data_IF_620153284780
#
_entry.id   IF_620153284780
#
_cell.length_a   1.000
_cell.length_b   1.000
_cell.length_c   1.000
_cell.angle_alpha   90.00
_cell.angle_beta   90.00
_cell.angle_gamma   90.00
#
_symmetry.space_group_name_H-M   'P 1'
#
loop_
_entity.id
_entity.type
_entity.pdbx_description
1 polymer ?
#
# COMPACT_ATOMS: atom_id res chain seq x y z
N UNK A 1 21.85 4.33 22.48
CA UNK A 1 20.76 3.80 22.28
C UNK A 1 20.39 4.15 21.07
N UNK A 2 19.91 2.02 20.15
CA UNK A 2 19.46 2.37 18.51
C UNK A 2 18.15 1.52 19.27
N UNK A 3 16.76 1.59 18.47
CA UNK A 3 16.12 0.87 17.95
C UNK A 3 15.40 0.76 16.52
N UNK A 4 15.21 -0.66 16.29
CA UNK A 4 14.39 -1.30 15.04
C UNK A 4 13.73 -2.08 15.11
N UNK A 5 13.27 -2.56 14.13
CA UNK A 5 11.89 -3.63 13.65
C UNK A 5 13.03 -4.26 12.67
N UNK A 6 13.61 -5.92 12.73
CA UNK A 6 14.12 -6.52 11.16
C UNK A 6 12.79 -7.03 10.44
N UNK A 7 11.69 -7.31 11.33
CA UNK A 7 10.69 -8.13 10.60
C UNK A 7 9.76 -6.93 9.57
N UNK A 8 10.00 -5.36 9.89
CA UNK A 8 9.49 -4.52 8.92
C UNK A 8 10.67 -4.35 7.88
N UNK A 9 11.22 -4.57 8.08
CA UNK A 9 12.30 -4.22 6.70
C UNK A 9 11.58 -4.62 5.59
N UNK A 10 10.88 -3.63 4.96
CA UNK A 10 10.11 -3.89 3.20
C UNK A 10 10.59 -2.78 2.33
N UNK A 11 11.84 -2.41 2.74
CA UNK A 11 12.58 -0.99 1.77
C UNK A 11 13.73 -2.07 1.06
N UNK A 12 13.94 -3.02 1.24
CA UNK A 12 15.11 -4.14 0.73
C UNK A 12 15.02 -3.49 -0.64
N UNK A 13 14.19 -3.64 -1.97
CA UNK A 13 14.42 -3.01 -2.72
C UNK A 13 15.05 -1.60 -2.91
N UNK A 14 15.09 -0.78 -2.18
CA UNK A 14 15.98 0.58 -2.12
C UNK A 14 17.07 0.27 -1.62
N UNK A 15 17.80 -0.66 -1.36
CA UNK A 15 18.91 -1.09 -0.29
C UNK A 15 18.80 -0.92 1.41
N UNK A 16 17.39 -0.78 1.71
CA UNK A 16 17.95 -1.39 2.65
C UNK A 16 17.97 -2.54 3.25
N UNK A 17 18.88 -2.94 4.31
CA UNK A 17 19.51 -3.75 4.62
C UNK A 17 19.26 -3.93 6.01
N UNK A 18 18.24 -5.56 6.49
CA UNK A 18 18.31 -5.58 8.06
C UNK A 18 19.45 -6.34 8.61
N UNK A 19 20.88 -6.52 7.74
CA UNK A 19 21.77 -7.03 8.26
C UNK A 19 23.05 -6.21 8.41
N UNK A 20 22.55 -4.76 8.90
CA UNK A 20 23.41 -3.63 9.61
C UNK A 20 22.77 -3.77 11.12
N UNK A 21 21.19 -3.97 11.90
CA UNK A 21 21.35 -4.64 13.03
C UNK A 21 21.40 -5.83 13.57
N UNK A 22 21.93 -6.59 12.41
CA UNK A 22 22.74 -7.75 12.74
C UNK A 22 24.04 -7.78 13.45
N UNK A 23 24.65 -6.97 12.61
CA UNK A 23 25.95 -6.61 12.50
C UNK A 23 26.01 -5.33 14.12
N UNK A 24 25.49 -4.71 14.05
CA UNK A 24 25.18 -3.72 15.87
C UNK A 24 25.33 -4.87 16.72
N UNK A 25 24.37 -5.77 16.45
CA UNK A 25 24.70 -6.65 18.07
C UNK A 25 25.37 -7.61 18.31
N UNK A 26 26.38 -7.48 17.28
CA UNK A 26 27.47 -7.88 17.12
C UNK A 26 28.75 -7.46 17.97
N UNK A 27 28.35 -6.53 18.10
CA UNK A 27 29.52 -5.15 18.36
C UNK A 27 29.91 -5.74 20.06
N UNK A 28 31.23 -5.20 19.90
CA UNK A 28 31.46 -5.83 21.71
C UNK A 28 31.16 -4.51 22.83
N UNK A 29 30.38 -5.09 23.68
CA UNK A 29 29.65 -3.98 24.63
C UNK A 29 28.15 -3.71 24.20
N UNK A 30 27.46 -4.36 23.13
CA UNK A 30 25.90 -4.05 22.90
C UNK A 30 25.59 -5.01 23.34
N UNK A 31 24.06 -4.87 23.95
CA UNK A 31 23.14 -5.51 24.79
C UNK A 31 21.97 -5.49 23.76
N UNK A 32 21.26 -6.75 23.44
CA UNK A 32 20.39 -6.62 22.25
C UNK A 32 19.15 -6.91 23.64
N UNK A 33 17.79 -5.94 23.37
CA UNK A 33 16.72 -6.23 24.27
C UNK A 33 15.57 -6.50 23.32
N UNK A 34 14.93 -7.18 23.40
CA UNK A 34 13.59 -8.02 22.82
C UNK A 34 12.46 -6.78 23.13
N UNK A 35 11.48 -6.32 22.77
CA UNK A 35 10.34 -5.78 23.26
C UNK A 35 9.25 -6.81 23.03
N UNK A 36 8.81 -7.75 23.86
CA UNK A 36 8.10 -8.35 23.63
C UNK A 36 6.31 -8.14 23.69
N UNK A 37 6.01 -7.22 24.28
CA UNK A 37 4.78 -7.17 24.85
C UNK A 37 4.12 -5.71 24.03
N UNK A 38 3.08 -6.06 23.17
CA UNK A 38 2.13 -5.45 22.82
C UNK A 38 0.99 -4.48 22.72
N UNK A 39 0.74 -3.25 23.17
CA UNK A 39 -0.15 -2.63 23.24
C UNK A 39 -0.91 -2.05 22.68
N UNK A 40 -0.95 -2.18 21.55
CA UNK A 40 -1.75 -1.66 19.94
C UNK A 40 -2.68 -2.26 19.92
N UNK A 41 -2.10 -3.95 19.39
CA UNK A 41 -2.56 -4.76 18.76
C UNK A 41 -3.78 -5.81 19.85
N UNK A 42 -5.05 -6.07 19.73
CA UNK A 42 -5.98 -6.93 19.93
C UNK A 42 -4.72 -8.49 20.08
N UNK A 43 -5.52 -9.72 20.39
CA UNK A 43 -4.88 -10.54 20.61
C UNK A 43 -4.87 -11.80 19.15
N UNK A 44 -5.59 -11.26 18.88
CA UNK A 44 -5.77 -12.75 17.72
C UNK A 44 -4.70 -11.63 16.34
N UNK A 45 -5.17 -10.28 15.79
CA UNK A 45 -4.14 -10.17 15.35
C UNK A 45 -2.73 -10.25 15.98
N UNK A 46 -2.39 -10.40 17.02
CA UNK A 46 -0.72 -10.72 17.30
C UNK A 46 -0.70 -11.92 17.03
N UNK A 47 -1.71 -13.00 17.20
CA UNK A 47 -1.62 -14.44 17.23
C UNK A 47 -0.98 -14.57 15.41
N UNK A 48 -1.98 -13.92 14.94
CA UNK A 48 -1.51 -13.84 13.61
C UNK A 48 -0.16 -13.31 13.32
N UNK A 49 0.16 -12.57 13.64
CA UNK A 49 1.25 -12.06 13.04
C UNK A 49 2.15 -12.88 13.22
N UNK A 50 2.71 -13.47 14.69
CA UNK A 50 3.46 -14.42 14.94
C UNK A 50 3.60 -15.63 14.27
N UNK A 51 2.60 -16.32 13.58
CA UNK A 51 2.42 -17.51 13.12
C UNK A 51 2.67 -16.91 11.68
N UNK A 52 2.38 -16.06 10.88
CA UNK A 52 2.73 -15.08 10.05
C UNK A 52 4.51 -15.08 9.77
N UNK A 53 5.07 -14.29 10.44
CA UNK A 53 6.25 -14.47 11.01
C UNK A 53 7.58 -15.31 10.96
N UNK A 54 7.24 -16.64 11.08
CA UNK A 54 7.96 -18.01 11.62
C UNK A 54 8.31 -18.65 9.97
N UNK A 55 7.67 -17.77 8.83
CA UNK A 55 8.12 -17.85 7.35
C UNK A 55 9.09 -17.21 7.23
N UNK A 56 9.87 -16.39 7.95
CA UNK A 56 10.73 -15.39 7.44
C UNK A 56 11.91 -16.50 8.46
N UNK A 57 12.97 -15.96 7.22
CA UNK A 57 14.26 -17.14 7.35
C UNK A 57 15.19 -16.70 8.49
N UNK A 58 15.51 -15.23 8.10
CA UNK A 58 16.07 -14.37 9.35
C UNK A 58 15.58 -13.59 10.12
N UNK A 59 15.42 -14.14 10.84
CA UNK A 59 14.87 -13.24 12.18
C UNK A 59 15.96 -12.88 13.26
N UNK A 60 16.01 -11.47 13.76
CA UNK A 60 16.72 -11.32 14.88
C UNK A 60 16.01 -11.63 16.16
N UNK A 61 14.75 -11.44 16.28
CA UNK A 61 13.64 -12.34 17.26
C UNK A 61 13.43 -13.38 17.39
N UNK A 62 13.43 -13.71 18.76
CA UNK A 62 13.59 -15.35 18.71
C UNK A 62 11.85 -15.65 19.73
N UNK A 63 11.94 -14.31 20.45
CA UNK A 63 10.64 -14.26 21.78
C UNK A 63 9.31 -13.91 20.76
N UNK A 64 8.45 -14.65 20.88
CA UNK A 64 6.83 -14.36 20.40
C UNK A 64 6.51 -13.03 20.88
N UNK A 65 5.69 -12.10 20.08
CA UNK A 65 4.84 -10.85 20.68
C UNK A 65 3.70 -10.91 21.43
N UNK A 66 3.56 -10.44 22.70
CA UNK A 66 2.55 -10.78 23.32
C UNK A 66 1.49 -9.52 23.53
N UNK A 67 0.56 -9.85 23.29
CA UNK A 67 -0.53 -8.53 23.35
C UNK A 67 -1.13 -8.13 24.55
N UNK A 68 -0.65 -7.26 25.07
CA UNK A 68 -1.75 -6.27 26.52
C UNK A 68 -2.96 -6.53 26.89
N UNK A 69 -4.06 -6.07 25.13
CA UNK A 69 -4.72 -6.25 25.70
C UNK A 69 -5.53 -6.61 25.84
N UNK A 70 -7.06 -6.38 26.07
CA UNK A 70 -7.89 -7.88 27.14
C UNK A 70 -8.78 -8.14 25.86
N UNK A 71 -9.22 -7.10 24.60
CA UNK A 71 -9.76 -7.43 23.72
C UNK A 71 -8.97 -8.54 22.75
N UNK A 72 -10.19 -9.59 22.07
CA UNK A 72 -9.42 -10.77 21.74
C UNK A 72 -9.25 -9.95 19.89
N UNK A 73 -9.94 -9.09 19.40
CA UNK A 73 -10.09 -8.55 17.79
C UNK A 73 -10.51 -9.96 16.65
N UNK A 74 -10.39 -9.73 15.81
CA UNK A 74 -10.79 -10.33 14.49
C UNK A 74 -9.42 -10.43 13.49
N UNK A 75 -8.89 -11.32 12.28
CA UNK A 75 -8.44 -11.67 11.79
C UNK A 75 -9.24 -12.97 11.03
N UNK A 76 -9.63 -12.14 9.19
CA UNK A 76 -10.46 -13.32 8.44
C UNK A 76 -9.21 -12.75 7.33
N UNK A 77 -9.06 -14.05 6.24
CA UNK A 77 -8.53 -14.10 5.53
C UNK A 77 -10.19 -14.51 4.28
N UNK A 78 -9.48 -13.50 2.98
CA UNK A 78 -10.88 -14.03 2.03
C UNK A 78 -10.33 -13.92 1.10
N UNK A 79 -10.56 -15.05 -0.07
CA UNK A 79 -10.11 -15.43 -1.28
C UNK A 79 -10.37 -15.25 -2.36
N UNK A 80 -10.42 -14.22 -3.21
CA UNK A 80 -11.45 -13.99 -4.68
C UNK A 80 -10.95 -13.99 -5.80
N UNK A 81 -11.28 -14.82 -6.67
CA UNK A 81 -11.36 -15.27 -8.01
C UNK A 81 -10.85 -14.67 -8.62
N UNK A 82 -11.53 -13.53 -8.73
CA UNK A 82 -11.44 -12.27 -9.25
C UNK A 82 -9.50 -12.00 -9.83
N UNK A 83 -9.89 -11.36 -10.61
CA UNK A 83 -8.19 -10.91 -10.99
C UNK A 83 -8.25 -9.40 -10.52
N UNK A 84 -9.73 -8.46 -10.16
CA UNK A 84 -9.51 -7.52 -10.10
C UNK A 84 -10.28 -7.75 -8.53
N UNK A 85 -9.91 -7.63 -7.83
CA UNK A 85 -9.89 -7.84 -6.24
C UNK A 85 -10.73 -6.40 -5.82
N UNK A 86 -10.71 -5.02 -6.60
CA UNK A 86 -11.42 -3.76 -5.92
C UNK A 86 -12.57 -4.26 -5.78
N UNK A 87 -13.46 -4.65 -6.95
CA UNK A 87 -15.13 -4.86 -6.58
C UNK A 87 -15.55 -5.18 -5.81
N UNK A 88 -14.87 -6.65 -5.26
CA UNK A 88 -15.60 -7.58 -4.11
C UNK A 88 -14.97 -6.63 -2.45
N UNK A 89 -13.64 -5.84 -3.08
CA UNK A 89 -13.45 -5.30 -1.95
C UNK A 89 -14.23 -3.96 -1.71
N UNK A 90 -14.55 -3.79 -1.87
CA UNK A 90 -15.78 -2.19 -1.85
C UNK A 90 -17.04 -3.02 -1.47
N UNK A 91 -17.26 -3.58 -2.48
CA UNK A 91 -18.52 -4.73 -1.52
C UNK A 91 -18.48 -5.13 -0.19
N UNK A 92 -17.31 -5.91 0.00
CA UNK A 92 -17.21 -6.11 1.58
C UNK A 92 -17.56 -4.71 2.46
N UNK A 93 -16.40 -3.37 2.05
CA UNK A 93 -16.44 -2.23 3.09
C UNK A 93 -17.70 -1.90 2.73
N UNK A 94 -18.42 -2.05 1.88
CA UNK A 94 -19.97 -1.58 2.16
C UNK A 94 -20.97 -2.30 2.83
N UNK A 95 -20.65 -3.24 3.41
CA UNK A 95 -21.39 -4.36 3.56
C UNK A 95 -20.65 -4.46 5.52
N UNK A 96 -19.52 -3.74 5.68
CA UNK A 96 -18.73 -3.59 6.89
C UNK A 96 -19.84 -2.36 7.93
N UNK A 97 -19.99 -3.45 9.13
CA UNK A 97 -20.78 -2.78 10.25
C UNK A 97 -20.00 -2.12 11.51
N UNK A 98 -18.29 -2.18 11.47
CA UNK A 98 -17.32 -1.89 12.18
C UNK A 98 -17.47 -0.38 12.61
N UNK A 99 -17.65 0.18 13.87
CA UNK A 99 -17.22 1.57 14.31
C UNK A 99 -15.46 1.91 14.15
N UNK A 100 -15.27 3.31 14.08
CA UNK A 100 -14.42 3.70 13.85
C UNK A 100 -13.69 3.98 12.47
N UNK A 101 -12.63 4.08 12.65
CA UNK A 101 -11.52 4.25 11.24
C UNK A 101 -10.98 3.04 10.69
N UNK A 102 -11.25 3.18 9.45
CA UNK A 102 -10.78 1.87 8.56
C UNK A 102 -9.62 2.11 7.74
N UNK A 103 -8.61 1.20 7.14
CA UNK A 103 -7.79 1.73 6.68
C UNK A 103 -7.35 0.18 5.24
N UNK A 104 -7.35 0.83 4.19
CA UNK A 104 -7.25 -0.37 3.77
C UNK A 104 -5.38 0.05 2.64
N UNK A 105 -4.70 -1.22 2.77
CA UNK A 105 -3.40 -1.08 2.19
C UNK A 105 -3.42 -1.52 1.06
N UNK A 106 -2.97 -0.96 -0.38
CA UNK A 106 -2.60 -1.80 -1.33
C UNK A 106 -1.05 -2.20 -1.89
N UNK A 107 -0.88 -2.86 -2.74
CA UNK A 107 0.12 -3.04 -3.12
C UNK A 107 0.90 -1.55 -4.01
N UNK A 108 0.09 -0.70 -4.69
CA UNK A 108 0.57 0.00 -5.39
C UNK A 108 -0.14 1.34 -4.96
N UNK A 109 0.59 2.41 -5.67
CA UNK A 109 -0.33 3.43 -5.62
C UNK A 109 -1.41 3.76 -6.46
N UNK A 110 -1.29 3.33 -7.70
CA UNK A 110 -2.30 3.17 -8.21
C UNK A 110 -3.49 3.02 -7.95
N UNK A 111 -3.39 1.36 -7.22
CA UNK A 111 -4.67 0.79 -6.96
C UNK A 111 -5.09 1.79 -5.51
N UNK A 112 -4.49 2.04 -4.72
CA UNK A 112 -5.21 2.89 -3.44
C UNK A 112 -6.07 4.32 -4.20
N UNK A 113 -5.46 4.86 -5.59
CA UNK A 113 -6.24 6.05 -6.07
C UNK A 113 -7.63 5.07 -6.64
N UNK A 114 -7.67 4.23 -7.42
CA UNK A 114 -8.59 3.20 -7.78
C UNK A 114 -9.66 3.01 -6.84
N UNK A 115 -9.09 2.67 -5.88
CA UNK A 115 -10.29 2.15 -4.70
C UNK A 115 -10.83 3.83 -3.83
N UNK A 116 -9.95 4.93 -3.89
CA UNK A 116 -10.94 5.82 -3.39
C UNK A 116 -11.84 5.93 -4.04
N UNK A 117 -11.18 6.13 -5.57
CA UNK A 117 -11.74 6.73 -6.50
C UNK A 117 -13.79 5.45 -6.40
N UNK A 118 -13.60 4.45 -6.37
CA UNK A 118 -14.55 3.24 -6.23
C UNK A 118 -15.17 3.50 -4.96
N UNK A 119 -14.66 3.76 -3.66
CA UNK A 119 -15.44 4.24 -2.65
C UNK A 119 -16.39 5.37 -2.57
N UNK A 120 -15.72 6.20 -3.44
CA UNK A 120 -16.44 7.85 -3.64
C UNK A 120 -17.64 7.36 -3.92
N UNK A 121 -17.74 6.51 -5.30
CA UNK A 121 -18.27 6.55 -5.93
C UNK A 121 -19.65 5.83 -5.47
N UNK A 122 -19.33 4.90 -4.37
CA UNK A 122 -20.42 4.64 -3.36
C UNK A 122 -20.78 5.09 -1.81
N UNK A 123 -20.69 6.25 -1.95
CA UNK A 123 -20.80 7.48 -1.01
C UNK A 123 -19.90 7.29 0.54
N UNK A 124 -18.95 6.18 0.23
CA UNK A 124 -18.20 6.21 1.45
C UNK A 124 -16.94 7.54 1.45
N UNK A 125 -16.84 7.51 2.81
CA UNK A 125 -15.67 9.14 2.72
C UNK A 125 -14.76 8.15 3.26
N UNK A 126 -13.31 8.66 1.75
CA UNK A 126 -12.06 8.15 1.83
C UNK A 126 -11.23 9.09 1.56
N UNK A 127 -10.26 8.85 2.20
CA UNK A 127 -8.89 9.51 2.07
C UNK A 127 -7.98 8.77 1.59
N UNK A 128 -7.14 9.47 0.50
CA UNK A 128 -5.78 8.94 -0.01
C UNK A 128 -4.99 9.54 0.94
N UNK A 129 -4.06 8.49 1.77
CA UNK A 129 -2.91 8.62 2.60
C UNK A 129 -2.06 8.04 1.67
N UNK A 130 -1.16 9.25 1.43
CA UNK A 130 0.21 9.10 0.77
C UNK A 130 1.18 9.62 0.61
N UNK A 131 2.54 9.14 1.23
CA UNK A 131 3.78 10.27 1.48
C UNK A 131 3.89 10.72 -0.62
N UNK A 132 3.72 11.32 -0.68
CA UNK A 132 3.51 13.03 -1.46
C UNK A 132 5.23 12.62 -2.37
N UNK A 133 6.18 11.92 -1.18
CA UNK A 133 7.56 11.72 -1.87
C UNK A 133 7.55 10.79 -3.55
N UNK A 134 7.43 11.92 -4.17
CA UNK A 134 7.79 11.11 -5.66
C UNK A 134 6.87 10.58 -6.83
N UNK A 135 5.64 10.22 -6.25
CA UNK A 135 4.46 10.42 -7.00
C UNK A 135 3.30 11.50 -7.59
N UNK A 136 4.05 11.78 -8.49
CA UNK A 136 3.22 13.25 -9.45
C UNK A 136 1.80 12.59 -10.46
N UNK A 137 0.82 12.75 -10.21
CA UNK A 137 -0.06 12.02 -10.88
C UNK A 137 0.54 12.31 -12.53
N UNK A 138 1.01 13.70 -12.96
CA UNK A 138 1.11 13.58 -14.43
C UNK A 138 2.42 13.44 -14.89
N UNK A 139 3.20 12.47 -13.87
CA UNK A 139 4.05 11.28 -14.50
C UNK A 139 4.21 10.16 -14.85
N UNK A 140 2.63 9.70 -14.65
CA UNK A 140 2.55 8.62 -15.02
C UNK A 140 2.00 8.41 -16.70
N UNK A 141 2.29 7.41 -17.18
CA UNK A 141 2.79 7.89 -19.07
C UNK A 141 1.53 7.72 -19.13
N UNK A 142 0.01 7.24 -18.74
CA UNK A 142 -0.68 7.54 -19.36
C UNK A 142 -1.44 8.80 -19.25
N UNK A 143 -0.75 9.77 -18.27
CA UNK A 143 -1.39 11.29 -18.28
C UNK A 143 -0.38 11.68 -18.88
N UNK A 144 0.72 11.55 -18.94
CA UNK A 144 1.90 11.95 -19.90
C UNK A 144 1.34 11.99 -21.82
N UNK A 145 0.76 10.76 -21.93
CA UNK A 145 0.12 10.92 -23.25
C UNK A 145 -1.12 11.57 -23.43
N UNK A 146 -2.16 11.42 -22.19
CA UNK A 146 -3.10 12.20 -22.68
C UNK A 146 -2.71 14.00 -22.89
N UNK A 147 -2.00 14.40 -21.84
CA UNK A 147 -1.52 15.73 -21.70
C UNK A 147 -1.12 16.36 -23.63
N UNK A 148 0.00 15.14 -23.69
CA UNK A 148 0.26 15.33 -24.81
C UNK A 148 -0.21 15.14 -26.37
N UNK A 149 -1.47 14.28 -26.19
CA UNK A 149 -2.71 14.25 -26.82
C UNK A 149 -3.27 15.47 -27.10
N UNK A 150 -3.88 16.47 -25.93
CA UNK A 150 -4.44 17.57 -25.70
C UNK A 150 -3.31 18.93 -26.61
N UNK A 151 -2.07 18.91 -25.80
CA UNK A 151 -0.97 20.20 -25.94
C UNK A 151 -0.79 19.81 -27.41
N UNK A 152 -1.16 19.06 -28.39
CA UNK A 152 -0.64 19.23 -29.90
C UNK A 152 -2.27 19.18 -30.58
N UNK A 153 -3.42 19.77 -30.13
CA UNK A 153 -4.34 20.06 -31.04
C UNK A 153 -5.00 20.98 -30.40
N UNK A 154 -4.65 21.59 -29.05
CA UNK A 154 -5.82 22.68 -28.28
C UNK A 154 -4.92 24.08 -28.65
N UNK A 155 -4.83 24.80 -28.97
CA UNK A 155 -4.85 25.69 -29.36
C UNK A 155 -5.36 27.27 -29.13
N UNK A 156 -6.42 27.04 -27.89
CA UNK A 156 -7.35 28.02 -27.42
C UNK A 156 -7.33 27.18 -25.96
N UNK A 157 -7.24 28.19 -24.95
CA UNK A 157 -7.83 28.05 -23.42
C UNK A 157 -8.91 27.07 -23.03
N UNK A 158 -9.42 26.59 -23.95
CA UNK A 158 -10.87 26.35 -23.64
C UNK A 158 -10.74 24.62 -24.22
N UNK A 159 -10.75 23.58 -24.05
CA UNK A 159 -10.83 21.99 -24.47
C UNK A 159 -12.01 21.75 -24.98
N UNK A 160 -12.32 21.83 -25.74
CA UNK A 160 -13.87 21.16 -26.17
C UNK A 160 -14.02 19.56 -25.89
N UNK A 161 -15.15 19.58 -25.63
CA UNK A 161 -15.55 17.96 -25.25
C UNK A 161 -15.49 17.14 -25.71
N UNK A 162 -15.52 17.38 -27.15
CA UNK A 162 -15.27 16.36 -28.17
C UNK A 162 -13.68 15.94 -27.99
N UNK A 163 -12.63 16.62 -28.16
CA UNK A 163 -11.40 16.57 -28.19
C UNK A 163 -10.95 16.02 -26.74
N UNK A 164 -11.81 16.13 -25.38
CA UNK A 164 -11.65 15.70 -24.12
C UNK A 164 -11.50 13.78 -24.47
N UNK A 165 -13.37 13.78 -25.27
CA UNK A 165 -13.77 12.45 -25.42
C UNK A 165 -12.22 11.77 -26.36
N UNK A 166 -12.13 12.47 -26.83
CA UNK A 166 -10.90 11.77 -28.06
C UNK A 166 -10.03 11.21 -27.06
N UNK A 167 -9.40 12.27 -26.45
CA UNK A 167 -8.21 12.00 -25.79
C UNK A 167 -8.44 10.65 -24.53
N UNK A 168 -9.33 10.98 -23.99
CA UNK A 168 -9.75 9.55 -23.05
C UNK A 168 -9.48 8.09 -24.22
N UNK A 169 -9.93 8.21 -25.51
CA UNK A 169 -10.39 7.11 -26.02
C UNK A 169 -8.71 6.50 -26.43
N UNK A 170 -8.27 7.72 -27.14
CA UNK A 170 -6.67 7.79 -27.61
C UNK A 170 -5.94 6.86 -26.47
N UNK A 171 -5.92 7.55 -25.40
CA UNK A 171 -5.24 6.68 -24.03
C UNK A 171 -5.55 5.79 -23.29
N UNK A 172 -6.52 5.21 -23.40
CA UNK A 172 -7.39 3.74 -23.23
C UNK A 172 -7.00 2.59 -24.57
N UNK A 173 -7.01 3.38 -25.81
CA UNK A 173 -6.67 2.61 -26.56
C UNK A 173 -4.99 2.22 -26.99
N UNK A 174 -4.20 3.56 -26.26
CA UNK A 174 -2.41 2.94 -26.73
C UNK A 174 -1.89 1.44 -25.80
N UNK A 175 -3.14 1.31 -24.90
CA UNK A 175 -2.53 -0.43 -23.85
C UNK A 175 -1.53 -0.17 -23.42
N UNK A 176 -1.08 0.53 -22.24
CA UNK A 176 -0.65 0.76 -21.24
C UNK A 176 -0.05 -0.25 -20.71
N UNK A 177 0.87 -1.10 -20.43
CA UNK A 177 1.04 -2.23 -19.74
C UNK A 177 1.92 -2.18 -18.03
N UNK A 178 1.04 -2.68 -17.16
CA UNK A 178 1.14 -2.18 -15.82
C UNK A 178 3.40 -2.79 -15.39
N UNK A 179 3.90 -2.98 -16.60
CA UNK A 179 5.46 -3.05 -16.52
C UNK A 179 5.43 -1.46 -17.22
N UNK A 180 5.31 -1.10 -17.75
CA UNK A 180 5.70 0.37 -18.33
C UNK A 180 5.08 1.76 -17.58
N UNK A 181 4.38 0.87 -16.10
CA UNK A 181 4.26 2.15 -15.32
C UNK A 181 5.58 2.36 -14.29
N UNK A 182 6.18 1.29 -14.13
CA UNK A 182 7.42 1.80 -13.58
C UNK A 182 8.64 2.18 -13.99
N UNK A 183 8.69 3.08 -14.87
CA UNK A 183 9.73 3.59 -15.53
C UNK A 183 9.51 4.79 -16.08
N UNK A 184 9.33 5.61 -15.12
CA UNK A 184 9.26 6.94 -14.46
C UNK A 184 10.79 7.50 -13.90
N UNK A 185 11.73 7.37 -14.49
CA UNK A 185 12.82 8.20 -13.86
C UNK A 185 12.85 9.04 -14.42
#
# INVERSE_FOLDING_TARGET
FRSGDDDQSIYEFRGADSGYMYQLSQEPGSKLVEMTENYRSARQPVYFANEFVRGISKRMKSTPIISMREEDGWVGVTRHQSKYIFQPLVEELIHYRGSGTSCVLTQTNEEAVILVALLRKYGINSKLVQSMDGFLFWNMAEMRYFLRYLDRRVRIPLIPEELWKDAKHATFSAGFRSEERRVGK
#
